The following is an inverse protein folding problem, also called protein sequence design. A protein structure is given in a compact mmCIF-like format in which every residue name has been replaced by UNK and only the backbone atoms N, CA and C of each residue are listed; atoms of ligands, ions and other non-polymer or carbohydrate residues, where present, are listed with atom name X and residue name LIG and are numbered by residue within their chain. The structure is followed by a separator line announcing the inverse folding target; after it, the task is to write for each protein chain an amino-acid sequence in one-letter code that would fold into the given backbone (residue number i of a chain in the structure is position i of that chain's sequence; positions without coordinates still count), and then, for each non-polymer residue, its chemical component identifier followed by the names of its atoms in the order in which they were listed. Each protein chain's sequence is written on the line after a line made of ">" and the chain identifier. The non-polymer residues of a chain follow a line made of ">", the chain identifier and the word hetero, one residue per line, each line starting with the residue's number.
data_IF_834134641390
#
_entry.id   IF_834134641390
#
_cell.length_a   1.000
_cell.length_b   1.000
_cell.length_c   1.000
_cell.angle_alpha   90.00
_cell.angle_beta   90.00
_cell.angle_gamma   90.00
#
_symmetry.space_group_name_H-M   'P 1'
#
loop_
_entity.id
_entity.type
_entity.pdbx_description
1 polymer ?
#
# COMPACT_ATOMS: atom_id res chain seq x y z
N UNK A 1 7.88 11.20 10.28
CA UNK A 1 8.16 10.99 8.88
C UNK A 1 7.43 10.85 7.97
N UNK A 2 7.57 11.71 6.87
CA UNK A 2 6.73 12.52 5.88
C UNK A 2 6.35 10.91 4.39
N UNK A 3 5.25 10.01 4.19
CA UNK A 3 5.04 9.46 3.38
C UNK A 3 6.10 10.12 2.08
N UNK A 4 6.67 9.11 0.95
CA UNK A 4 6.67 9.31 0.07
C UNK A 4 5.92 9.26 -1.18
N UNK A 5 5.46 10.10 -1.81
CA UNK A 5 4.43 10.06 -2.97
C UNK A 5 5.51 8.67 -4.40
N UNK A 6 5.08 7.92 -4.47
CA UNK A 6 5.60 7.08 -5.69
C UNK A 6 4.72 6.92 -6.89
N UNK A 7 5.60 7.31 -8.15
CA UNK A 7 4.46 6.93 -9.24
C UNK A 7 5.30 5.48 -9.99
N UNK A 8 6.38 5.58 -9.95
CA UNK A 8 7.17 4.39 -10.38
C UNK A 8 8.07 3.87 -9.55
N UNK A 9 9.16 2.83 -10.26
CA UNK A 9 9.74 2.03 -9.57
C UNK A 9 10.77 2.94 -9.28
N UNK A 10 11.04 3.82 -10.36
CA UNK A 10 12.49 4.94 -10.12
C UNK A 10 12.19 5.59 -8.96
N UNK A 11 10.95 6.10 -8.69
CA UNK A 11 10.53 6.91 -7.57
C UNK A 11 11.00 5.94 -5.98
N UNK A 12 10.18 4.75 -6.33
CA UNK A 12 10.86 3.91 -5.03
C UNK A 12 12.10 3.74 -4.81
N UNK A 13 12.75 3.56 -5.98
CA UNK A 13 14.61 3.01 -5.72
C UNK A 13 14.98 4.70 -4.81
N UNK A 14 14.72 5.77 -5.42
CA UNK A 14 14.73 7.41 -5.07
C UNK A 14 14.83 7.28 -3.73
N UNK A 15 13.67 6.79 -2.83
CA UNK A 15 12.75 7.36 -1.98
C UNK A 15 13.90 6.06 -0.85
N UNK A 16 14.19 5.23 -1.32
CA UNK A 16 14.58 4.25 -0.42
C UNK A 16 15.93 4.38 -0.17
N UNK A 17 16.41 4.71 -1.23
CA UNK A 17 18.20 5.05 -1.94
C UNK A 17 18.82 5.96 -1.24
N UNK A 18 17.85 7.25 -0.70
CA UNK A 18 18.26 7.77 0.71
C UNK A 18 17.84 7.52 2.23
N UNK A 19 17.20 6.52 2.21
CA UNK A 19 17.01 5.96 3.70
C UNK A 19 17.71 5.23 4.61
N UNK A 20 18.18 5.12 5.46
CA UNK A 20 19.00 4.60 6.62
C UNK A 20 18.41 3.41 7.00
N UNK A 21 19.96 2.44 6.89
CA UNK A 21 19.39 0.85 7.02
C UNK A 21 18.90 0.61 8.86
N UNK A 22 17.70 -0.11 8.90
CA UNK A 22 16.60 -0.23 10.10
C UNK A 22 15.68 0.89 10.13
N UNK A 23 15.72 1.84 9.80
CA UNK A 23 14.99 3.15 10.01
C UNK A 23 13.87 3.16 8.92
N UNK A 24 12.39 3.37 9.39
CA UNK A 24 11.17 2.73 8.48
C UNK A 24 10.87 4.00 7.57
N UNK A 25 10.52 3.43 6.08
CA UNK A 25 10.08 4.41 4.98
C UNK A 25 8.69 4.25 4.55
N UNK A 26 7.91 5.19 4.49
CA UNK A 26 6.66 4.68 4.11
C UNK A 26 6.41 5.25 2.83
N UNK A 27 6.38 4.03 1.96
CA UNK A 27 5.96 4.34 0.36
C UNK A 27 4.13 4.72 -0.01
N UNK A 28 3.92 5.50 -0.85
CA UNK A 28 2.51 5.62 -0.34
C UNK A 28 1.76 5.83 -2.32
N UNK A 29 1.00 5.00 -2.75
CA UNK A 29 0.77 5.45 -4.15
C UNK A 29 -0.22 7.23 -4.40
N UNK A 30 -0.18 7.22 -5.42
CA UNK A 30 -0.63 8.82 -5.71
C UNK A 30 -2.33 8.69 -5.30
N UNK A 31 -2.81 9.70 -5.19
CA UNK A 31 -4.76 9.34 -4.94
C UNK A 31 -5.64 8.74 -6.01
N UNK A 32 -5.97 7.58 -5.65
CA UNK A 32 -7.20 6.37 -6.39
C UNK A 32 -6.06 5.68 -7.72
N UNK A 33 -4.52 5.52 -7.76
CA UNK A 33 -3.71 4.71 -8.06
C UNK A 33 -4.26 3.22 -7.98
N UNK A 34 -5.07 2.79 -6.90
CA UNK A 34 -5.99 1.71 -6.44
C UNK A 34 -6.77 1.33 -7.93
N UNK A 35 -7.55 2.66 -7.91
CA UNK A 35 -8.44 2.20 -9.83
C UNK A 35 -7.81 2.50 -10.55
N UNK A 36 -6.80 3.41 -10.53
CA UNK A 36 -6.36 3.40 -12.33
C UNK A 36 -5.11 2.18 -12.25
N UNK A 37 -4.27 2.43 -11.81
CA UNK A 37 -3.45 1.12 -11.70
C UNK A 37 -3.56 -0.10 -11.34
N UNK A 38 -4.16 0.21 -10.67
CA UNK A 38 -4.08 -1.97 -10.02
C UNK A 38 -3.76 -2.00 -8.99
N UNK A 39 -4.19 -3.02 -8.16
CA UNK A 39 -2.89 -3.41 -6.74
C UNK A 39 -1.86 -4.29 -7.64
N UNK A 40 -2.19 -4.88 -8.77
CA UNK A 40 -1.02 -5.85 -8.81
C UNK A 40 0.44 -5.09 -9.87
N UNK A 41 0.04 -3.98 -10.58
CA UNK A 41 1.30 -2.94 -10.61
C UNK A 41 2.10 -2.76 -9.78
N UNK A 42 1.23 -1.94 -8.72
CA UNK A 42 1.67 -1.65 -7.07
C UNK A 42 2.35 -2.36 -6.50
N UNK A 43 1.90 -3.90 -6.37
CA UNK A 43 2.55 -5.05 -5.50
C UNK A 43 3.97 -5.26 -5.88
N UNK A 44 3.99 -5.58 -7.35
CA UNK A 44 5.12 -5.42 -8.02
C UNK A 44 6.47 -4.88 -7.97
N UNK A 45 5.67 -3.88 -8.31
CA UNK A 45 6.64 -2.33 -7.79
C UNK A 45 7.11 -2.05 -6.28
N UNK A 46 6.26 -2.36 -5.48
CA UNK A 46 7.02 -2.68 -4.17
C UNK A 46 7.63 -3.87 -3.69
N UNK A 47 7.47 -4.92 -4.17
CA UNK A 47 8.03 -6.32 -4.34
C UNK A 47 9.52 -6.01 -4.82
N UNK A 48 9.70 -5.64 -5.96
CA UNK A 48 10.77 -4.82 -6.50
C UNK A 48 11.77 -4.33 -5.95
N UNK A 49 11.45 -3.26 -5.40
CA UNK A 49 12.15 -1.98 -4.88
C UNK A 49 12.42 -2.76 -3.27
N UNK A 50 11.62 -3.38 -2.29
CA UNK A 50 11.92 -3.87 -1.14
C UNK A 50 13.67 -5.11 -1.38
N UNK A 51 12.99 -5.87 -2.63
CA UNK A 51 14.56 -6.53 -3.15
C UNK A 51 15.79 -5.76 -3.25
N UNK A 52 15.41 -4.86 -3.55
CA UNK A 52 16.93 -4.07 -3.85
C UNK A 52 17.50 -3.28 -2.68
N UNK A 53 16.43 -3.35 -1.44
CA UNK A 53 16.60 -2.35 -0.27
C UNK A 53 16.53 -3.16 0.64
N UNK A 54 17.06 -4.53 1.07
CA UNK A 54 16.61 -5.37 2.35
C UNK A 54 16.59 -4.90 3.75
N UNK A 55 17.43 -4.19 3.99
CA UNK A 55 18.08 -3.85 4.91
C UNK A 55 16.93 -2.13 5.33
N UNK A 56 16.10 -1.79 4.83
CA UNK A 56 15.08 -0.58 4.50
C UNK A 56 13.93 -1.35 5.27
N UNK A 57 13.55 -1.14 6.19
CA UNK A 57 12.02 -1.39 6.61
C UNK A 57 11.38 -1.15 5.52
N UNK A 58 9.74 -1.20 4.90
CA UNK A 58 9.49 -0.48 4.17
C UNK A 58 7.91 -0.60 4.52
N UNK A 59 7.12 0.51 4.70
CA UNK A 59 5.71 0.77 5.02
C UNK A 59 4.84 1.00 3.58
N UNK A 60 4.35 0.17 2.90
CA UNK A 60 3.40 0.50 1.71
C UNK A 60 2.13 0.81 1.54
N UNK A 61 1.50 1.35 1.30
CA UNK A 61 0.39 1.93 0.86
C UNK A 61 -0.21 2.33 -0.59
N UNK A 62 -1.42 1.21 -0.58
CA UNK A 62 -2.52 1.86 -1.84
C UNK A 62 -3.54 2.81 -1.92
N UNK A 63 -3.70 3.76 -2.34
CA UNK A 63 -4.89 4.25 -1.86
C UNK A 63 -6.24 3.52 -3.00
N UNK A 64 -7.16 3.59 -2.45
CA UNK A 64 -8.58 3.11 -3.00
C UNK A 64 -9.40 4.19 -3.71
N UNK A 65 -8.96 5.19 -3.21
CA UNK A 65 -10.21 6.62 -3.56
C UNK A 65 -11.35 6.02 -2.51
N UNK A 66 -12.58 6.01 -3.46
CA UNK A 66 -13.72 5.80 -3.00
C UNK A 66 -14.53 4.38 -3.06
N UNK A 67 -13.65 4.39 -4.24
CA UNK A 67 -13.85 2.99 -4.88
C UNK A 67 -14.34 1.52 -4.16
N UNK A 68 -15.24 0.66 -3.47
CA UNK A 68 -14.82 -0.44 -2.78
C UNK A 68 -14.84 -1.64 -3.60
N UNK A 69 -14.57 -1.32 -4.96
CA UNK A 69 -14.58 -2.71 -5.73
C UNK A 69 -12.81 -2.68 -5.96
N UNK A 70 -12.25 -1.39 -6.06
CA UNK A 70 -11.02 -1.63 -6.64
C UNK A 70 -10.27 -1.97 -4.59
N UNK A 71 -10.74 -1.93 -3.14
CA UNK A 71 -10.40 -2.54 -2.23
C UNK A 71 -10.76 -3.87 -2.09
N UNK A 72 -11.82 -4.60 -2.48
CA UNK A 72 -12.07 -5.75 -2.77
C UNK A 72 -10.63 -6.51 -4.10
N UNK A 73 -10.42 -5.74 -5.14
CA UNK A 73 -9.96 -6.67 -5.87
C UNK A 73 -8.06 -6.29 -5.47
N UNK A 74 -8.00 -5.77 -4.40
CA UNK A 74 -6.51 -5.71 -3.99
C UNK A 74 -6.70 -6.36 -2.59
N UNK A 75 -7.63 -6.94 -1.90
CA UNK A 75 -7.45 -8.04 -1.32
C UNK A 75 -7.82 -8.94 -1.34
N UNK A 76 -8.02 -9.40 -3.00
CA UNK A 76 -7.89 -10.22 -3.22
C UNK A 76 -6.47 -10.66 -4.00
N UNK A 77 -5.71 -10.03 -4.58
CA UNK A 77 -4.62 -10.07 -4.97
C UNK A 77 -3.40 -10.16 -3.59
N UNK A 78 -3.59 -9.70 -2.62
CA UNK A 78 -2.55 -8.88 -1.32
C UNK A 78 -2.66 -10.65 -0.55
N UNK A 79 -3.99 -11.07 -0.92
CA UNK A 79 -4.20 -12.43 0.49
C UNK A 79 -3.47 -13.44 -0.17
N UNK A 80 -2.89 -13.46 -1.32
CA UNK A 80 -2.24 -14.90 -1.91
C UNK A 80 -0.46 -15.03 -1.43
N UNK A 81 0.17 -15.82 -1.11
CA UNK A 81 1.32 -16.47 -0.59
C UNK A 81 1.97 -15.52 -1.41
N UNK A 82 3.27 -14.98 -0.87
CA UNK A 82 4.13 -14.13 -1.33
C UNK A 82 4.23 -12.99 -1.46
N UNK A 83 2.78 -12.47 -1.98
CA UNK A 83 2.78 -11.20 -2.01
C UNK A 83 3.45 -10.01 -0.76
N UNK A 84 3.70 -8.56 -0.89
CA UNK A 84 4.34 -7.59 -0.37
C UNK A 84 3.17 -7.13 0.83
N UNK A 85 3.28 -6.71 1.58
CA UNK A 85 2.55 -6.22 2.88
C UNK A 85 2.53 -4.94 2.31
N UNK A 86 1.18 -4.71 1.19
CA UNK A 86 0.45 -3.42 1.42
C UNK A 86 -0.89 -3.10 2.37
N UNK A 87 -0.65 -1.90 2.83
CA UNK A 87 -2.13 -1.56 3.59
C UNK A 87 -2.74 -0.52 2.68
N UNK A 88 -4.22 -0.99 2.71
CA UNK A 88 -5.41 0.31 1.38
C UNK A 88 -5.77 0.81 2.51
N UNK A 89 -5.76 2.21 2.13
CA UNK A 89 -6.39 3.13 1.80
C UNK A 89 -7.51 3.26 1.54
N UNK A 90 -8.97 3.83 1.99
CA UNK A 90 -10.51 4.14 1.33
C UNK A 90 -10.78 5.24 2.19
N UNK A 91 -11.41 6.28 1.18
CA UNK A 91 -11.89 7.49 1.41
C UNK A 91 -13.12 7.92 1.84
N UNK A 92 -14.66 6.49 1.20
CA UNK A 92 -15.37 6.79 0.94
C UNK A 92 -16.01 6.31 2.42
N UNK A 93 -17.65 6.52 2.33
CA UNK A 93 -18.21 6.37 3.86
C UNK A 93 -18.19 4.89 4.48
N UNK A 94 -18.09 6.05 6.07
CA UNK A 94 -17.60 5.41 6.87
C UNK A 94 -18.43 3.87 7.07
N UNK A 95 -19.38 3.92 6.59
CA UNK A 95 -20.20 2.43 7.06
C UNK A 95 -19.36 1.62 5.79
N UNK A 96 -19.26 1.46 4.92
CA UNK A 96 -18.46 1.48 3.88
C UNK A 96 -16.76 0.70 4.27
N UNK A 97 -16.39 1.54 4.97
CA UNK A 97 -15.31 1.48 5.32
C UNK A 97 -15.02 0.41 6.61
N UNK A 98 -16.35 -0.12 7.39
CA UNK A 98 -15.94 -0.78 8.39
C UNK A 98 -16.25 -1.88 8.07
N UNK A 99 -17.22 -2.27 7.16
CA UNK A 99 -17.05 -3.44 6.33
C UNK A 99 -16.07 -4.16 5.83
N UNK A 100 -15.70 -3.01 4.70
CA UNK A 100 -14.56 -3.78 4.25
C UNK A 100 -13.11 -3.67 5.18
N UNK A 101 -13.19 -2.95 5.87
CA UNK A 101 -11.88 -2.99 6.95
C UNK A 101 -11.94 -4.53 7.69
N UNK A 102 -13.02 -5.03 7.97
CA UNK A 102 -13.41 -6.34 8.49
C UNK A 102 -13.41 -7.15 6.88
N UNK A 103 -13.68 -6.93 5.95
CA UNK A 103 -13.48 -7.91 5.01
C UNK A 103 -11.66 -8.13 4.71
N UNK A 104 -11.06 -7.07 5.11
CA UNK A 104 -9.26 -6.74 4.79
C UNK A 104 -8.59 -7.54 5.93
N UNK A 105 -9.31 -7.49 7.22
CA UNK A 105 -8.61 -7.93 8.56
C UNK A 105 -8.80 -8.94 8.80
N UNK A 106 -9.60 -10.32 8.08
CA UNK A 106 -9.86 -11.31 7.79
C UNK A 106 -8.98 -12.14 6.96
N UNK A 107 -8.07 -11.24 6.76
CA UNK A 107 -7.25 -11.96 5.70
C UNK A 107 -5.80 -11.00 6.11
N UNK A 108 -5.50 -10.48 7.23
CA UNK A 108 -4.53 -9.68 7.50
C UNK A 108 -4.07 -8.26 6.90
N UNK A 109 -5.09 -8.05 6.05
CA UNK A 109 -4.58 -6.74 5.57
C UNK A 109 -5.50 -5.59 6.38
N UNK A 110 -4.52 -4.71 6.39
CA UNK A 110 -4.79 -3.60 7.41
C UNK A 110 -5.54 -2.70 6.03
N UNK A 111 -6.93 -1.80 6.56
CA UNK A 111 -7.52 -1.22 5.59
C UNK A 111 -7.40 0.15 6.57
N UNK A 112 -6.97 1.55 6.36
CA UNK A 112 -6.54 2.97 7.06
C UNK A 112 -7.80 3.71 6.28
N UNK A 113 -7.76 5.47 6.77
CA UNK A 113 -8.38 6.22 6.15
C UNK A 113 -7.46 7.35 5.87
N UNK A 114 -6.43 7.37 6.01
CA UNK A 114 -5.70 7.96 6.25
C UNK A 114 -3.56 6.85 6.03
N UNK A 115 -3.12 7.08 5.52
CA UNK A 115 -1.47 7.11 5.60
C UNK A 115 -0.90 6.80 7.00
N UNK A 116 -1.15 7.60 7.71
CA UNK A 116 -0.69 7.95 9.01
C UNK A 116 -1.20 6.97 10.07
N UNK A 117 -2.33 6.61 9.64
CA UNK A 117 -2.91 5.13 10.71
C UNK A 117 -2.53 3.91 10.13
N UNK A 118 -1.63 3.48 9.72
CA UNK A 118 -0.98 2.22 9.50
C UNK A 118 0.05 2.41 10.55
N UNK A 119 -0.05 0.93 11.20
CA UNK A 119 0.51 0.22 12.49
C UNK A 119 1.37 -0.54 11.83
#
# INVERSE_FOLDING_TARGET
>A
MRPFVIHSLDDARAALSAGERGVPVTLESAPDAGIHGGVGWFERMIAAACAEFPEIPVTAVLDCGDAPGAVLEAVRWLKEPGRAKIALRFTGDAATASRLADIAGQVGIELVRETSDVT
#
